data_IF_413325220773
#
_entry.id   IF_413325220773
#
_cell.length_a   1.000
_cell.length_b   1.000
_cell.length_c   1.000
_cell.angle_alpha   90.00
_cell.angle_beta   90.00
_cell.angle_gamma   90.00
#
_symmetry.space_group_name_H-M   'P 1'
#
loop_
_entity.id
_entity.type
_entity.pdbx_description
1 polymer ?
#
# COMPACT_ATOMS: atom_id res chain seq x y z
N UNK A 1 -31.04 7.97 -1.15
CA UNK A 1 -31.20 6.94 -1.37
C UNK A 1 -32.05 6.11 -2.40
N UNK A 2 -32.76 7.35 -2.72
CA UNK A 2 -33.82 6.83 -4.08
C UNK A 2 -33.28 6.83 -5.67
N UNK A 3 -32.64 8.05 -5.61
CA UNK A 3 -32.10 8.59 -6.62
C UNK A 3 -30.43 7.62 -7.37
N UNK A 4 -29.71 6.98 -5.96
CA UNK A 4 -28.85 5.68 -6.21
C UNK A 4 -29.20 4.46 -7.03
N UNK A 5 -30.55 4.29 -6.57
CA UNK A 5 -31.16 3.11 -7.07
C UNK A 5 -31.14 3.35 -8.81
N UNK A 6 -31.76 4.38 -9.67
CA UNK A 6 -31.93 4.44 -10.61
C UNK A 6 -30.69 4.57 -11.62
N UNK A 7 -29.17 4.12 -10.78
CA UNK A 7 -27.82 3.80 -11.72
C UNK A 7 -27.97 2.72 -11.82
N UNK A 8 -26.94 2.48 -12.96
CA UNK A 8 -26.33 1.10 -13.23
C UNK A 8 -25.94 0.89 -11.85
N UNK A 9 -25.22 -1.00 -11.66
CA UNK A 9 -24.31 -1.25 -10.76
C UNK A 9 -22.73 -1.06 -11.11
N UNK A 10 -22.66 -0.40 -12.74
CA UNK A 10 -21.02 0.70 -12.35
C UNK A 10 -21.29 1.60 -12.16
N UNK A 11 -22.08 2.68 -12.53
CA UNK A 11 -21.95 4.21 -11.90
C UNK A 11 -21.67 4.33 -10.20
N UNK A 12 -23.18 2.79 -9.96
CA UNK A 12 -23.00 2.92 -8.07
C UNK A 12 -21.36 2.88 -8.01
N UNK A 13 -21.01 1.46 -8.32
CA UNK A 13 -18.95 1.54 -7.99
C UNK A 13 -18.43 2.61 -8.18
N UNK A 14 -18.65 3.45 -9.05
CA UNK A 14 -17.93 4.61 -9.55
C UNK A 14 -18.14 5.68 -8.99
N UNK A 15 -19.51 5.91 -8.11
CA UNK A 15 -19.79 6.97 -7.13
C UNK A 15 -19.34 6.45 -6.10
N UNK A 16 -19.17 5.25 -5.55
CA UNK A 16 -18.83 4.58 -3.84
C UNK A 16 -16.87 5.13 -3.51
N UNK A 17 -16.54 4.77 -5.55
CA UNK A 17 -15.08 5.19 -5.24
C UNK A 17 -14.92 6.89 -5.37
N UNK A 18 -15.22 7.72 -6.01
CA UNK A 18 -15.19 8.88 -5.93
C UNK A 18 -15.75 9.30 -4.17
N UNK A 19 -16.83 8.97 -4.05
CA UNK A 19 -16.92 9.14 -2.69
C UNK A 19 -15.88 9.25 -1.28
N UNK A 20 -15.46 7.68 -1.84
CA UNK A 20 -14.11 6.99 -1.01
C UNK A 20 -13.19 7.90 -1.33
N UNK A 21 -12.36 8.60 -2.58
CA UNK A 21 -11.25 9.42 -2.69
C UNK A 21 -11.40 10.43 -2.17
N UNK A 22 -12.70 11.08 -1.87
CA UNK A 22 -13.13 12.52 -1.29
C UNK A 22 -12.94 12.70 0.19
N UNK A 23 -13.69 11.40 0.93
CA UNK A 23 -13.23 11.01 2.18
C UNK A 23 -12.11 10.91 2.76
N UNK A 24 -11.27 10.50 1.81
CA UNK A 24 -9.93 10.06 2.55
C UNK A 24 -8.95 11.31 2.11
N UNK A 25 -9.72 12.30 1.37
CA UNK A 25 -9.03 13.58 1.56
C UNK A 25 -9.24 14.70 2.82
N UNK A 26 -10.33 14.38 3.66
CA UNK A 26 -11.32 14.95 4.77
C UNK A 26 -10.53 14.56 5.50
N UNK A 27 -10.43 13.17 5.49
CA UNK A 27 -9.54 12.16 6.86
C UNK A 27 -8.19 13.49 7.32
N UNK A 28 -8.12 13.75 8.58
CA UNK A 28 -6.67 14.16 8.94
C UNK A 28 -6.03 13.42 8.46
N UNK A 29 -4.95 13.65 7.41
CA UNK A 29 -3.32 12.75 7.79
C UNK A 29 -3.23 11.93 8.51
N UNK A 30 -3.66 10.50 8.29
CA UNK A 30 -3.62 9.18 9.14
C UNK A 30 -2.14 9.53 9.42
N UNK A 31 -1.66 9.85 10.30
CA UNK A 31 0.04 9.98 10.83
C UNK A 31 0.91 9.98 9.50
N UNK A 32 1.90 11.18 9.67
CA UNK A 32 2.88 11.24 8.40
C UNK A 32 3.38 10.06 9.40
N UNK A 33 4.05 8.63 8.82
CA UNK A 33 4.47 7.74 8.83
C UNK A 33 5.72 8.05 9.10
N UNK A 34 6.77 7.81 9.92
CA UNK A 34 8.06 7.84 9.68
C UNK A 34 8.69 6.92 9.23
N UNK A 35 9.33 6.32 7.92
CA UNK A 35 10.13 5.37 7.65
C UNK A 35 10.84 4.42 8.86
N UNK A 36 11.39 5.31 9.80
CA UNK A 36 11.56 4.86 11.54
C UNK A 36 10.60 3.77 11.98
N UNK A 37 9.45 3.51 11.87
CA UNK A 37 8.78 3.21 11.96
C UNK A 37 8.70 1.14 11.67
N UNK A 38 9.55 1.25 10.08
CA UNK A 38 9.45 0.18 9.85
C UNK A 38 11.12 -0.53 10.23
N UNK A 39 12.11 0.34 11.21
CA UNK A 39 13.11 0.06 11.85
C UNK A 39 13.39 -0.95 12.46
N UNK A 40 14.18 -2.35 12.26
CA UNK A 40 14.42 -3.33 12.73
C UNK A 40 12.80 -4.80 12.97
N UNK A 41 12.21 -4.33 12.20
CA UNK A 41 10.69 -5.29 11.31
C UNK A 41 11.61 -6.76 11.09
N UNK A 42 12.70 -6.13 9.48
CA UNK A 42 13.19 -6.80 9.40
C UNK A 42 13.97 -7.85 10.10
N UNK A 43 14.49 -7.52 11.18
CA UNK A 43 15.59 -7.99 11.90
C UNK A 43 15.59 -9.98 12.26
N UNK A 44 14.43 -10.15 12.50
CA UNK A 44 14.22 -11.49 12.98
C UNK A 44 14.33 -12.62 11.26
N UNK A 45 13.72 -11.83 10.14
CA UNK A 45 13.71 -13.08 9.03
C UNK A 45 15.13 -12.38 8.42
N UNK A 46 15.63 -11.81 8.83
CA UNK A 46 17.39 -11.91 8.44
C UNK A 46 18.42 -12.81 9.20
N UNK A 47 17.66 -13.44 9.99
CA UNK A 47 18.50 -13.94 11.27
C UNK A 47 18.74 -15.30 10.70
N UNK A 48 19.92 -15.41 10.10
CA UNK A 48 21.06 -16.67 9.99
C UNK A 48 21.05 -16.44 8.23
N UNK A 49 20.82 -15.60 7.59
CA UNK A 49 20.93 -14.98 6.88
C UNK A 49 22.02 -13.91 6.42
N UNK A 50 22.98 -14.55 5.42
CA UNK A 50 23.63 -13.19 4.87
C UNK A 50 22.93 -12.18 3.96
N UNK A 51 23.31 -11.34 4.55
CA UNK A 51 22.45 -9.67 3.37
C UNK A 51 23.32 -9.88 2.71
N UNK A 52 24.79 -10.01 3.08
CA UNK A 52 25.23 -9.51 1.75
C UNK A 52 25.43 -10.73 0.43
N UNK A 53 25.07 -11.69 1.23
CA UNK A 53 24.61 -12.82 -0.32
C UNK A 53 24.06 -13.27 -0.90
N UNK A 54 23.02 -12.62 -0.15
CA UNK A 54 21.68 -12.45 -0.73
C UNK A 54 21.72 -11.74 -1.22
N UNK A 55 21.94 -10.14 -1.58
CA UNK A 55 22.17 -8.87 -2.57
C UNK A 55 22.98 -9.27 -3.71
N UNK A 56 23.92 -9.88 -3.65
CA UNK A 56 24.95 -10.48 -4.49
C UNK A 56 24.23 -11.72 -5.08
N UNK A 57 23.44 -12.63 -4.77
CA UNK A 57 22.44 -13.03 -5.80
C UNK A 57 21.03 -12.31 -6.56
N UNK A 58 20.50 -11.51 -6.15
CA UNK A 58 19.32 -10.96 -6.14
C UNK A 58 19.90 -9.73 -7.99
N UNK A 59 21.31 -9.32 -7.42
CA UNK A 59 22.22 -8.38 -8.21
C UNK A 59 22.73 -9.45 -9.49
N UNK A 60 22.87 -10.65 -9.63
CA UNK A 60 23.13 -11.84 -10.23
C UNK A 60 22.38 -11.72 -11.09
N UNK A 61 20.83 -12.14 -10.26
CA UNK A 61 19.61 -12.52 -11.19
C UNK A 61 18.77 -10.92 -12.00
N UNK A 62 19.03 -10.02 -11.39
CA UNK A 62 19.07 -8.69 -12.33
C UNK A 62 19.79 -8.36 -13.69
N UNK A 63 20.74 -9.33 -13.50
CA UNK A 63 21.62 -9.21 -15.07
C UNK A 63 21.09 -8.15 -16.31
N UNK A 64 21.19 -7.36 -16.31
CA UNK A 64 21.01 -5.85 -17.21
C UNK A 64 20.91 -6.97 -19.09
#
# INVERSE_FOLDING_TARGET
>A
MNEIRHLSTQEQLDLIEEITVLLRATLPSQFTHSILELEGLGAPIWRGLSAHAYVTQERATWGG
#
